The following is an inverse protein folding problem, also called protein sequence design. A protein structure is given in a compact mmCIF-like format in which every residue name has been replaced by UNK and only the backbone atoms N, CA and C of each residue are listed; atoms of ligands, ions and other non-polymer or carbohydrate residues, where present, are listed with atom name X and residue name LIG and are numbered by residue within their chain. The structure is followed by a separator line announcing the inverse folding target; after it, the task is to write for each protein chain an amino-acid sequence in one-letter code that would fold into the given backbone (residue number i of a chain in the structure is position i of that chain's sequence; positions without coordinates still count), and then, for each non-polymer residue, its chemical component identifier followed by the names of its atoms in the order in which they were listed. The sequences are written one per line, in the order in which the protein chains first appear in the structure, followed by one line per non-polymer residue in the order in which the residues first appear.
data_IF_972517242706
#
_entry.id   IF_972517242706
#
_cell.length_a   1.000
_cell.length_b   1.000
_cell.length_c   1.000
_cell.angle_alpha   90.00
_cell.angle_beta   90.00
_cell.angle_gamma   90.00
#
_symmetry.space_group_name_H-M   'P 1'
#
loop_
_entity.id
_entity.type
_entity.pdbx_description
1 polymer ?
#
# COMPACT_ATOMS: atom_id res chain seq x y z
N UNK A 1 -1.03 3.75 1.00
CA UNK A 1 -1.76 2.75 0.04
C UNK A 1 -2.28 3.08 -1.48
N UNK A 2 -2.93 4.06 -1.78
CA UNK A 2 -3.43 4.58 -3.08
C UNK A 2 -2.49 4.29 -3.97
N UNK A 3 -1.06 4.58 -3.86
CA UNK A 3 -0.29 4.69 -4.50
C UNK A 3 0.60 3.21 -5.03
N UNK A 4 0.21 2.37 -3.92
CA UNK A 4 0.48 0.72 -4.76
C UNK A 4 -0.60 0.57 -5.23
N UNK A 5 -2.32 0.22 -4.60
CA UNK A 5 -3.33 0.17 -5.49
C UNK A 5 -3.23 0.60 -6.91
N UNK A 6 -2.98 1.64 -7.34
CA UNK A 6 -3.04 1.95 -8.68
C UNK A 6 -2.31 2.10 -9.30
N UNK A 7 -0.92 1.63 -9.06
CA UNK A 7 0.58 1.59 -9.19
C UNK A 7 0.98 3.50 -9.84
N UNK A 8 0.78 4.11 -8.63
CA UNK A 8 1.33 5.47 -9.00
C UNK A 8 2.87 5.32 -8.35
N UNK A 9 3.97 4.98 -8.78
CA UNK A 9 4.90 5.04 -7.98
C UNK A 9 5.37 6.82 -7.42
N UNK A 10 5.30 7.84 -7.49
CA UNK A 10 5.35 9.19 -7.38
C UNK A 10 4.33 9.27 -6.08
N UNK A 11 3.04 9.20 -6.06
CA UNK A 11 2.42 8.89 -4.85
C UNK A 11 3.13 8.08 -3.55
N UNK A 12 3.30 6.85 -4.24
CA UNK A 12 3.81 6.03 -3.35
C UNK A 12 5.28 6.76 -2.94
N UNK A 13 6.25 6.86 -3.28
CA UNK A 13 7.57 7.16 -3.55
C UNK A 13 7.94 8.68 -2.58
N UNK A 14 6.94 9.21 -2.72
CA UNK A 14 6.54 10.78 -1.91
C UNK A 14 6.15 10.27 -0.08
N UNK A 15 5.80 9.98 0.02
CA UNK A 15 5.70 9.27 1.31
C UNK A 15 6.87 9.35 2.32
N UNK A 16 8.20 8.84 1.87
CA UNK A 16 9.00 8.39 2.55
C UNK A 16 10.26 9.37 2.06
N UNK A 17 11.21 10.16 3.36
CA UNK A 17 11.81 10.53 2.93
C UNK A 17 13.22 9.97 2.42
N UNK A 18 13.73 11.08 1.92
CA UNK A 18 15.08 10.33 0.56
C UNK A 18 16.10 9.76 1.34
N UNK A 19 16.26 9.48 1.97
CA UNK A 19 17.51 8.39 3.27
C UNK A 19 16.33 7.81 3.73
N UNK A 20 14.80 7.39 3.84
CA UNK A 20 14.70 6.80 4.97
C UNK A 20 15.18 5.03 4.12
N UNK A 21 14.47 3.87 5.41
CA UNK A 21 14.97 2.70 5.19
C UNK A 21 13.86 1.90 4.88
N UNK A 22 13.61 0.62 4.50
CA UNK A 22 12.26 -0.06 3.86
C UNK A 22 12.89 -1.11 4.31
N UNK A 23 12.32 -1.96 5.30
CA UNK A 23 12.56 -3.26 5.80
C UNK A 23 11.45 -4.75 5.80
N UNK A 24 11.41 -5.16 5.17
CA UNK A 24 10.05 -6.39 4.78
C UNK A 24 11.20 -7.33 4.95
N UNK A 25 12.25 -7.71 5.48
CA UNK A 25 12.12 -8.89 5.82
C UNK A 25 12.65 -9.85 4.57
N UNK A 26 12.54 -9.97 3.90
CA UNK A 26 12.91 -10.24 2.17
C UNK A 26 13.55 -9.23 1.31
N UNK A 27 13.43 -8.23 1.45
CA UNK A 27 13.78 -6.76 1.11
C UNK A 27 14.10 -5.82 2.00
N UNK A 28 15.15 -5.50 1.89
CA UNK A 28 15.64 -4.08 2.74
C UNK A 28 16.91 -3.50 2.04
N UNK A 29 16.02 -1.94 1.46
CA UNK A 29 16.60 -1.01 0.79
C UNK A 29 15.97 0.16 1.16
N UNK A 30 16.59 1.53 -0.06
CA UNK A 30 16.15 2.68 0.21
C UNK A 30 14.95 2.59 -0.35
N UNK A 31 14.02 3.79 -0.09
CA UNK A 31 12.38 3.99 -1.06
C UNK A 31 12.54 4.41 -2.54
N UNK A 32 13.21 4.58 -3.16
CA UNK A 32 13.78 4.65 -4.74
C UNK A 32 13.15 3.17 -5.54
N UNK A 33 14.51 2.26 -4.48
CA UNK A 33 14.45 0.96 -4.55
C UNK A 33 13.00 0.24 -4.71
N UNK A 34 12.96 0.30 -3.36
CA UNK A 34 11.69 0.10 -2.72
C UNK A 34 10.57 -0.01 -3.85
N UNK A 35 10.16 1.16 -4.07
CA UNK A 35 9.05 2.31 -5.09
C UNK A 35 8.84 1.05 -5.87
N UNK A 36 10.43 1.09 -6.67
CA UNK A 36 10.28 0.25 -8.06
C UNK A 36 9.71 -0.88 -8.19
N UNK A 37 10.16 -1.95 -6.99
CA UNK A 37 10.51 -3.04 -6.84
C UNK A 37 8.48 -3.14 -6.38
N UNK A 38 7.98 -2.26 -6.04
CA UNK A 38 6.74 -2.73 -5.51
C UNK A 38 5.73 -2.41 -6.44
N UNK A 39 6.40 -1.68 -7.93
CA UNK A 39 5.41 -1.31 -8.70
C UNK A 39 5.49 -2.41 -9.64
N UNK A 40 6.75 -3.29 -9.95
CA UNK A 40 6.78 -4.54 -10.74
C UNK A 40 6.47 -5.79 -10.06
N UNK A 41 6.40 -5.81 -8.55
CA UNK A 41 5.33 -6.62 -8.26
C UNK A 41 4.20 -6.88 -7.87
N UNK A 42 3.51 -5.49 -8.33
CA UNK A 42 2.06 -5.64 -8.39
C UNK A 42 0.94 -5.31 -9.94
N UNK A 43 2.40 -4.84 -11.01
CA UNK A 43 1.82 -4.54 -12.22
C UNK A 43 1.06 -5.78 -12.79
N UNK A 44 1.10 -6.58 -12.92
CA UNK A 44 0.53 -8.27 -13.35
C UNK A 44 -0.87 -8.43 -12.56
N UNK A 45 -0.61 -8.02 -11.46
CA UNK A 45 -1.65 -8.01 -10.69
C UNK A 45 -3.31 -7.58 -11.05
N UNK A 46 -4.52 -8.05 -11.44
CA UNK A 46 -5.63 -7.74 -11.90
C UNK A 46 -6.27 -6.91 -10.70
N UNK A 47 -6.04 -6.59 -9.59
CA UNK A 47 -6.45 -5.93 -8.80
C UNK A 47 -5.54 -5.69 -7.36
N UNK A 48 -5.55 -5.04 -6.25
CA UNK A 48 -5.19 -4.64 -5.01
C UNK A 48 -5.77 -3.57 -4.43
N UNK A 49 -5.83 -3.94 -3.07
CA UNK A 49 -6.87 -2.75 -2.35
C UNK A 49 -5.95 -3.06 -1.07
N UNK A 50 -5.18 -2.18 -0.26
CA UNK A 50 -4.34 -2.05 0.68
C UNK A 50 -5.36 -1.52 1.88
N UNK A 51 -6.08 -1.87 3.01
CA UNK A 51 -6.56 -0.96 3.64
C UNK A 51 -5.55 -1.17 5.44
N UNK A 52 -5.82 -0.21 5.79
CA UNK A 52 -5.27 0.34 7.20
C UNK A 52 -5.97 0.72 8.01
N UNK A 53 -5.92 -0.29 9.17
CA UNK A 53 -7.15 -0.52 10.49
C UNK A 53 -6.25 -0.08 11.89
N UNK A 54 -6.34 0.02 12.52
CA UNK A 54 -5.90 0.22 14.16
C UNK A 54 -4.37 1.26 13.83
N UNK A 55 -4.67 1.95 14.36
CA UNK A 55 -2.89 2.90 14.25
C UNK A 55 -2.71 3.23 15.92
N UNK A 56 -1.84 3.09 16.36
CA UNK A 56 -1.15 3.60 17.38
C UNK A 56 0.03 4.36 16.82
N UNK A 57 -0.15 5.31 17.34
CA UNK A 57 1.24 6.51 17.17
C UNK A 57 1.80 7.20 18.76
N UNK A 58 3.33 7.27 18.69
CA UNK A 58 3.63 7.90 19.89
C UNK A 58 4.66 8.37 19.48
N UNK A 59 4.63 10.18 19.63
CA UNK A 59 5.36 11.30 19.91
C UNK A 59 6.50 10.73 20.70
N UNK A 60 8.19 10.69 20.54
CA UNK A 60 9.14 10.73 20.94
C UNK A 60 9.24 12.00 22.36
N UNK A 61 9.98 11.59 22.88
CA UNK A 61 9.37 12.30 24.47
C UNK A 61 10.61 13.65 24.15
N UNK A 62 11.52 13.06 23.43
CA UNK A 62 13.13 13.77 23.81
C UNK A 62 13.00 14.72 22.19
N UNK A 63 12.24 14.26 21.20
CA UNK A 63 12.24 15.08 20.10
C UNK A 63 10.67 15.03 19.31
N UNK A 64 10.55 16.42 19.31
CA UNK A 64 9.33 16.44 19.17
C UNK A 64 8.52 16.31 17.28
N UNK A 65 9.89 16.49 16.34
CA UNK A 65 10.17 16.07 15.32
C UNK A 65 9.90 14.36 14.81
N UNK A 66 10.27 13.27 15.77
CA UNK A 66 9.96 11.94 15.77
C UNK A 66 8.83 11.41 15.78
N UNK A 67 8.29 10.57 15.78
CA UNK A 67 7.37 9.77 15.74
C UNK A 67 7.10 8.23 16.02
N UNK A 68 6.79 7.34 16.87
CA UNK A 68 6.65 5.67 16.40
C UNK A 68 5.20 5.52 15.76
N UNK A 69 4.71 4.04 15.03
CA UNK A 69 3.82 4.13 14.22
C UNK A 69 3.65 2.35 14.69
N UNK A 70 3.09 1.99 15.15
CA UNK A 70 2.12 0.68 14.85
C UNK A 70 0.72 0.62 14.07
N UNK A 71 1.29 0.41 12.71
CA UNK A 71 -0.36 0.41 11.99
C UNK A 71 -0.72 -0.71 11.76
N UNK A 72 -1.65 -1.32 11.70
CA UNK A 72 -2.23 -2.60 11.14
C UNK A 72 -2.76 -2.35 10.15
N UNK A 73 -2.74 -3.83 9.10
CA UNK A 73 -3.02 -3.55 7.77
C UNK A 73 -4.16 -4.93 7.34
N UNK A 74 -4.51 -4.61 6.44
CA UNK A 74 -5.22 -6.02 5.59
C UNK A 74 -4.98 -5.35 3.97
N UNK A 75 -3.65 -6.62 3.42
CA UNK A 75 -3.78 -6.09 1.89
C UNK A 75 -4.26 -7.53 0.89
N UNK A 76 -5.35 -6.89 0.11
CA UNK A 76 -5.77 -8.14 -1.20
C UNK A 76 -4.89 -8.04 -2.37
N UNK A 77 -4.65 -8.77 -3.07
CA UNK A 77 -4.53 -9.16 -4.46
C UNK A 77 -4.91 -10.16 -5.17
N UNK A 78 -5.46 -9.57 -6.00
CA UNK A 78 -5.86 -10.50 -6.77
C UNK A 78 -5.34 -10.90 -8.26
N UNK A 79 -4.75 -11.92 -8.06
CA UNK A 79 -3.16 -12.34 -9.31
C UNK A 79 -3.73 -13.54 -10.16
N UNK A 80 -3.37 -13.77 -11.04
CA UNK A 80 -3.07 -15.30 -11.68
C UNK A 80 -2.08 -16.05 -11.86
N UNK A 81 -2.40 -17.18 -10.80
CA UNK A 81 -1.44 -18.48 -10.42
C UNK A 81 -2.06 -19.96 -11.33
N UNK A 82 -1.37 -19.81 -12.14
CA UNK A 82 -1.30 -21.51 -13.03
C UNK A 82 -2.43 -21.64 -13.95
N UNK A 83 -2.96 -19.71 -14.16
CA UNK A 83 -3.54 -20.16 -14.91
C UNK A 83 -5.34 -20.13 -14.07
N UNK A 84 -5.61 -19.48 -13.07
CA UNK A 84 -6.91 -19.87 -12.26
C UNK A 84 -6.41 -18.00 -11.47
N UNK A 85 -7.19 -17.04 -11.51
CA UNK A 85 -7.66 -15.90 -10.61
C UNK A 85 -7.56 -16.88 -9.72
N UNK A 86 -6.57 -16.04 -8.28
CA UNK A 86 -6.21 -16.23 -7.27
C UNK A 86 -6.31 -14.80 -6.14
N UNK A 87 -6.97 -15.00 -5.36
CA UNK A 87 -7.10 -13.71 -4.01
C UNK A 87 -5.72 -14.40 -3.31
N UNK A 88 -4.81 -13.84 -3.00
CA UNK A 88 -4.19 -13.42 -1.47
C UNK A 88 -4.73 -12.22 -0.52
N UNK A 89 -4.77 -12.66 0.74
CA UNK A 89 -4.67 -11.76 1.29
C UNK A 89 -3.72 -12.08 2.12
N UNK A 90 -3.06 -10.56 2.75
CA UNK A 90 -1.96 -10.36 3.79
C UNK A 90 -2.22 -9.87 4.66
N UNK A 91 -2.13 -10.23 5.91
CA UNK A 91 -2.69 -9.04 7.49
C UNK A 91 -1.87 -9.38 8.16
N UNK A 92 -0.95 -7.77 8.80
CA UNK A 92 0.20 -7.86 9.32
C UNK A 92 0.17 -5.81 10.03
N UNK A 93 1.25 -5.62 10.38
CA UNK A 93 1.36 -4.14 10.54
C UNK A 93 3.02 -3.46 10.21
N UNK A 94 2.77 -2.60 10.09
CA UNK A 94 3.66 -1.71 9.56
C UNK A 94 4.43 -0.82 10.95
N UNK A 95 5.80 -1.32 11.06
CA UNK A 95 6.12 -0.48 12.06
C UNK A 95 7.76 0.62 11.67
N UNK A 96 6.63 1.48 11.84
CA UNK A 96 7.43 3.40 11.08
C UNK A 96 7.52 3.79 11.94
N UNK A 97 8.93 4.48 11.71
CA UNK A 97 9.79 6.08 12.38
C UNK A 97 9.06 7.30 11.32
N UNK A 98 8.53 8.24 11.84
CA UNK A 98 8.12 9.03 11.31
C UNK A 98 8.96 10.34 11.75
N UNK A 99 9.82 11.39 10.89
CA UNK A 99 10.11 12.15 11.09
C UNK A 99 9.81 13.75 10.45
N UNK A 100 9.23 15.11 11.37
CA UNK A 100 9.28 15.92 10.54
C UNK A 100 10.54 16.99 10.05
N UNK A 101 10.39 17.00 9.07
CA UNK A 101 11.81 17.76 8.23
C UNK A 101 11.03 19.14 7.87
N UNK A 102 11.45 20.22 8.13
CA UNK A 102 11.24 21.45 7.24
C UNK A 102 9.60 21.36 7.47
N UNK A 103 9.12 21.23 8.44
CA UNK A 103 7.15 21.13 8.81
C UNK A 103 6.61 20.15 8.23
N UNK A 104 7.26 19.23 7.31
CA UNK A 104 6.89 18.29 6.60
C UNK A 104 7.04 16.67 7.43
N UNK A 105 5.93 16.20 7.97
CA UNK A 105 5.98 14.58 7.97
C UNK A 105 6.22 13.58 7.07
N UNK A 106 7.18 13.04 7.21
CA UNK A 106 7.23 11.70 6.32
C UNK A 106 8.03 10.21 6.91
N UNK A 107 7.89 9.10 6.49
CA UNK A 107 8.22 8.03 6.63
C UNK A 107 9.68 7.96 6.52
N UNK A 108 10.87 7.69 7.88
CA UNK A 108 11.85 8.11 7.99
C UNK A 108 12.22 5.91 8.05
N UNK A 109 11.66 5.99 9.01
CA UNK A 109 12.10 4.13 8.60
C UNK A 109 10.58 3.03 8.51
N UNK A 110 10.52 2.12 7.41
CA UNK A 110 8.87 0.91 8.05
C UNK A 110 9.98 -0.07 7.83
N UNK A 111 9.06 -0.95 8.62
CA UNK A 111 9.31 -2.13 8.69
C UNK A 111 7.87 -3.06 8.70
N UNK A 112 7.58 -4.04 7.92
CA UNK A 112 6.39 -4.75 7.70
C UNK A 112 6.93 -6.00 8.78
N UNK A 113 5.34 -6.09 9.37
CA UNK A 113 5.20 -7.64 9.99
C UNK A 113 4.30 -8.19 9.74
N UNK A 114 4.36 -9.63 9.09
CA UNK A 114 3.37 -10.37 8.42
C UNK A 114 2.75 -11.14 9.72
N UNK A 115 1.34 -11.24 10.07
CA UNK A 115 0.66 -12.38 10.82
C UNK A 115 0.03 -13.36 10.77
N UNK A 116 -0.62 -13.17 9.32
CA UNK A 116 -1.18 -14.33 8.86
C UNK A 116 -1.31 -13.75 7.42
N UNK A 117 -1.65 -14.92 6.37
CA UNK A 117 -1.77 -14.94 5.03
C UNK A 117 -2.66 -16.04 4.34
N UNK A 118 -4.03 -15.53 3.41
CA UNK A 118 -4.61 -16.60 2.94
C UNK A 118 -4.41 -16.61 1.60
N UNK A 119 -4.37 -17.71 0.91
CA UNK A 119 -4.33 -17.84 -0.53
C UNK A 119 -5.43 -18.91 -0.81
N UNK A 120 -6.43 -18.27 -2.14
CA UNK A 120 -7.71 -19.33 -2.41
C UNK A 120 -8.12 -18.95 -3.70
N UNK A 121 -9.12 -19.90 -4.71
CA UNK A 121 -8.82 -19.48 -5.90
C UNK A 121 -10.00 -18.52 -5.79
N UNK A 122 -10.05 -17.46 -6.51
CA UNK A 122 -11.17 -16.31 -6.70
C UNK A 122 -12.34 -16.96 -6.93
N UNK A 123 -13.45 -16.05 -5.88
CA UNK A 123 -15.03 -16.61 -5.81
C UNK A 123 -15.94 -15.10 -5.86
N UNK A 124 -15.57 -14.41 -6.74
CA UNK A 124 -16.52 -13.24 -6.55
C UNK A 124 -17.48 -12.80 -8.07
N UNK A 125 -18.59 -14.07 -7.74
CA UNK A 125 -19.70 -14.13 -8.96
C UNK A 125 -20.35 -12.73 -9.66
N UNK A 126 -20.55 -11.95 -8.28
CA UNK A 126 -21.26 -11.10 -8.07
C UNK A 126 -20.62 -9.86 -9.13
N UNK A 127 -19.90 -9.77 -9.45
CA UNK A 127 -19.26 -8.38 -10.75
C UNK A 127 -19.30 -9.46 -11.90
N UNK A 128 -19.38 -10.50 -12.66
CA UNK A 128 -19.31 -11.56 -13.93
C UNK A 128 -20.76 -10.31 -14.32
N UNK A 129 -21.51 -10.16 -14.42
CA UNK A 129 -22.78 -9.53 -14.68
C UNK A 129 -23.14 -7.77 -14.49
N UNK A 130 -21.88 -7.37 -13.71
CA UNK A 130 -22.44 -6.22 -13.34
C UNK A 130 -22.35 -5.06 -13.94
N UNK A 131 -22.70 -4.08 -14.14
CA UNK A 131 -22.25 -2.59 -14.47
C UNK A 131 -21.69 -1.60 -13.58
N UNK A 132 -21.35 -2.63 -12.61
CA UNK A 132 -20.90 -1.64 -10.96
C UNK A 132 -19.27 -0.83 -12.01
N UNK A 133 -18.88 0.07 -11.85
CA UNK A 133 -17.75 0.67 -12.28
C UNK A 133 -16.65 -0.12 -11.15
N UNK A 134 -15.51 -0.15 -11.77
CA UNK A 134 -14.20 -1.51 -11.26
C UNK A 134 -13.40 -0.71 -10.78
N UNK A 135 -12.19 -0.52 -10.01
CA UNK A 135 -11.25 0.07 -9.98
C UNK A 135 -10.31 -0.28 -11.23
N UNK A 136 -9.30 0.39 -11.32
CA UNK A 136 -8.50 0.56 -12.38
C UNK A 136 -7.14 0.94 -11.81
N UNK A 137 -5.74 0.90 -12.75
CA UNK A 137 -4.93 1.46 -12.64
C UNK A 137 -4.65 2.69 -13.29
N UNK A 138 -3.83 3.65 -12.44
CA UNK A 138 -3.88 5.22 -12.62
C UNK A 138 -4.83 5.81 -13.76
N UNK A 139 -4.60 6.00 -14.78
CA UNK A 139 -5.37 7.24 -14.99
C UNK A 139 -6.70 6.59 -15.60
N UNK A 140 -6.61 5.49 -15.72
CA UNK A 140 -8.13 3.80 -16.31
C UNK A 140 -9.02 4.31 -15.19
N UNK A 141 -8.73 4.67 -14.24
CA UNK A 141 -9.25 4.76 -12.72
C UNK A 141 -10.25 5.74 -12.65
N UNK A 142 -11.54 5.21 -12.22
CA UNK A 142 -12.80 6.45 -12.44
C UNK A 142 -12.56 8.10 -11.53
N UNK A 143 -11.29 7.65 -10.83
CA UNK A 143 -10.99 8.83 -9.77
C UNK A 143 -10.86 10.03 -10.37
N UNK A 144 -11.55 10.94 -10.69
CA UNK A 144 -11.12 12.26 -11.02
C UNK A 144 -11.86 13.29 -10.66
N UNK A 145 -10.79 14.23 -9.95
CA UNK A 145 -11.26 15.26 -8.22
C UNK A 145 -12.27 16.04 -8.77
N UNK A 146 -12.19 16.69 -10.29
CA UNK A 146 -12.69 17.56 -10.77
C UNK A 146 -14.22 16.99 -11.25
N UNK A 147 -14.59 15.64 -10.90
CA UNK A 147 -15.36 14.97 -12.01
C UNK A 147 -16.33 14.21 -10.42
N UNK A 148 -15.44 14.38 -9.02
CA UNK A 148 -15.68 13.71 -8.40
C UNK A 148 -17.54 14.06 -7.81
N UNK A 149 -18.06 15.23 -8.17
CA UNK A 149 -19.45 15.44 -7.12
C UNK A 149 -19.86 16.16 -8.65
N UNK A 150 -19.96 15.70 -9.95
CA UNK A 150 -21.02 16.19 -10.92
C UNK A 150 -21.25 15.25 -11.84
N UNK A 151 -22.61 15.11 -11.95
CA UNK A 151 -23.12 14.28 -12.54
C UNK A 151 -22.92 13.87 -13.96
#
# INVERSE_FOLDING_TARGET
MRGLDRLDKNIFRSVFHDDAYCDYGFIKTDPDTFASFCMDALKDHISNHHMIGNSLIEFDEENENTAYGEIYFNAYHKTIENGVNTDVIIAGRYLDRYERRNGVWKIAYRSEVNDWSRTEPTNDPYFNDSDCHRGKRQDDDVYHREKMYRP
#
